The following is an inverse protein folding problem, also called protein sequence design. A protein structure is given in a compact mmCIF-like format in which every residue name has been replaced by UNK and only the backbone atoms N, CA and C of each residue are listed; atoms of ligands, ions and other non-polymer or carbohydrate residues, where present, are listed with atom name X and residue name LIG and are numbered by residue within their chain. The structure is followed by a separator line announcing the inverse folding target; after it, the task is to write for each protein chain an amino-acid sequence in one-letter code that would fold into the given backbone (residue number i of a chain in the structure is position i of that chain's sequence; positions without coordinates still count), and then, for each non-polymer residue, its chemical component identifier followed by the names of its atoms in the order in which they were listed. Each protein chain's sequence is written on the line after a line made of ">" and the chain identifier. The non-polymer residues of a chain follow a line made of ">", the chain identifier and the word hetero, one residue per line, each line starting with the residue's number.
data_IF_498488364411
#
_entry.id   IF_498488364411
#
_cell.length_a   1.000
_cell.length_b   1.000
_cell.length_c   1.000
_cell.angle_alpha   90.00
_cell.angle_beta   90.00
_cell.angle_gamma   90.00
#
_symmetry.space_group_name_H-M   'P 1'
#
loop_
_entity.id
_entity.type
_entity.pdbx_description
1 polymer ?
#
# COMPACT_ATOMS: atom_id res chain seq x y z
N UNK A 1 11.95 -6.29 46.71
CA UNK A 1 12.12 -5.93 44.79
C UNK A 1 11.08 -5.69 44.38
N UNK A 2 11.11 -4.37 44.41
CA UNK A 2 11.10 -3.26 43.68
C UNK A 2 9.82 -3.84 42.03
N UNK A 3 9.15 -3.91 41.96
CA UNK A 3 8.45 -3.41 40.69
C UNK A 3 8.68 -2.41 40.09
N UNK A 4 10.27 -2.16 39.06
CA UNK A 4 10.58 -1.26 38.11
C UNK A 4 10.21 -1.63 36.25
N UNK A 5 9.03 -1.43 36.52
CA UNK A 5 8.64 -0.65 35.21
C UNK A 5 8.52 -0.89 33.91
N UNK A 6 6.89 -0.88 34.56
CA UNK A 6 5.95 -0.57 33.41
C UNK A 6 5.31 1.06 32.99
N UNK A 7 6.56 1.63 33.27
CA UNK A 7 6.95 2.59 32.67
C UNK A 7 6.94 3.49 31.19
N UNK A 8 6.21 3.08 30.66
CA UNK A 8 5.97 3.80 29.36
C UNK A 8 4.76 5.05 29.72
N UNK A 9 5.52 6.10 30.30
CA UNK A 9 4.90 7.02 30.16
C UNK A 9 4.23 7.86 29.11
N UNK A 10 3.29 7.76 29.72
CA UNK A 10 1.72 7.92 28.34
C UNK A 10 1.92 9.37 27.86
N UNK A 11 3.35 10.32 28.03
CA UNK A 11 2.99 10.97 27.61
C UNK A 11 3.93 11.46 25.98
N UNK A 12 4.05 10.35 25.45
CA UNK A 12 5.25 10.11 24.32
C UNK A 12 4.91 9.01 23.31
N UNK A 13 3.49 8.53 23.74
CA UNK A 13 2.71 7.36 23.25
C UNK A 13 1.56 7.59 22.05
N UNK A 14 1.79 8.91 21.52
CA UNK A 14 0.81 9.11 20.43
C UNK A 14 1.16 9.16 19.20
N UNK A 15 3.25 9.27 19.39
CA UNK A 15 3.14 8.69 17.93
C UNK A 15 4.05 7.51 17.19
N UNK A 16 3.74 6.88 18.13
CA UNK A 16 4.44 5.12 17.94
C UNK A 16 3.09 4.18 18.44
N UNK A 17 1.80 4.73 19.28
CA UNK A 17 0.71 3.57 18.87
C UNK A 17 -0.19 4.22 17.93
N UNK A 18 0.36 5.29 16.67
CA UNK A 18 -0.45 5.36 15.42
C UNK A 18 0.01 4.94 15.07
N UNK A 19 1.41 5.43 14.53
CA UNK A 19 2.34 4.04 13.65
C UNK A 19 1.97 2.72 13.58
N UNK A 20 2.13 1.87 14.88
CA UNK A 20 1.78 0.65 14.88
C UNK A 20 0.21 0.27 14.58
N UNK A 21 -0.73 0.71 14.78
CA UNK A 21 -2.38 0.59 14.23
C UNK A 21 -2.58 0.66 12.75
N UNK A 22 -1.89 1.58 12.02
CA UNK A 22 -1.86 1.93 10.91
C UNK A 22 -1.17 0.61 10.06
N UNK A 23 -0.02 0.40 10.34
CA UNK A 23 0.78 -0.62 9.98
C UNK A 23 0.10 -2.26 10.34
N UNK A 24 -0.59 -2.50 11.10
CA UNK A 24 -1.27 -3.48 11.42
C UNK A 24 -2.68 -3.48 10.30
N UNK A 25 -3.03 -2.45 10.21
CA UNK A 25 -4.60 -2.63 9.19
C UNK A 25 -4.26 -2.82 8.02
N UNK A 26 -3.21 -2.05 7.75
CA UNK A 26 -2.59 -2.19 6.39
C UNK A 26 -2.18 -4.07 6.13
N UNK A 27 -0.99 -4.29 7.02
CA UNK A 27 -0.76 -5.80 6.94
C UNK A 27 -2.03 -6.85 6.96
N UNK A 28 -3.40 -6.55 7.81
CA UNK A 28 -4.55 -7.47 7.81
C UNK A 28 -5.15 -7.56 6.31
N UNK A 29 -5.54 -6.46 5.86
CA UNK A 29 -5.85 -6.16 4.55
C UNK A 29 -5.24 -6.78 3.09
N UNK A 30 -3.89 -7.23 3.65
CA UNK A 30 -2.99 -7.96 2.82
C UNK A 30 -2.82 -9.07 2.57
N UNK A 31 -3.27 -9.88 3.90
CA UNK A 31 -3.22 -10.93 4.51
C UNK A 31 -3.38 -12.49 3.26
N UNK A 32 -2.43 -13.03 2.91
CA UNK A 32 -2.62 -13.81 2.00
C UNK A 32 -2.27 -13.26 0.63
N UNK A 33 -2.64 -12.06 0.52
CA UNK A 33 -2.64 -11.48 -1.12
C UNK A 33 -0.97 -11.62 -1.90
N UNK A 34 -1.18 -11.88 -2.89
CA UNK A 34 0.08 -12.35 -3.89
C UNK A 34 1.23 -10.90 -4.19
N UNK A 35 -0.42 -9.76 -4.29
CA UNK A 35 -0.03 -8.23 -4.45
C UNK A 35 -0.86 -7.57 -4.31
N UNK A 36 -1.26 -6.53 -3.62
CA UNK A 36 -1.64 -5.37 -3.24
C UNK A 36 -1.78 -4.15 -3.26
N UNK A 37 -2.51 -3.52 -4.54
CA UNK A 37 -1.75 -2.24 -5.13
C UNK A 37 -3.02 -1.07 -4.72
N UNK A 38 -2.98 -0.64 -3.53
CA UNK A 38 -3.91 0.76 -3.21
C UNK A 38 -3.97 1.52 -4.19
N UNK A 39 -3.40 2.02 -5.35
CA UNK A 39 -3.27 2.89 -6.23
C UNK A 39 -4.00 4.19 -5.69
N UNK A 40 -3.18 4.71 -4.60
CA UNK A 40 -3.48 5.77 -3.82
C UNK A 40 -2.26 6.79 -3.50
N UNK A 41 -1.44 6.67 -3.90
CA UNK A 41 -0.08 7.60 -3.91
C UNK A 41 -0.63 8.97 -4.75
N UNK A 42 0.44 9.87 -4.58
CA UNK A 42 0.35 11.51 -4.88
C UNK A 42 1.14 11.92 -5.85
N UNK A 43 1.76 11.09 -6.45
CA UNK A 43 2.90 11.30 -7.26
C UNK A 43 3.74 10.02 -7.80
N UNK A 44 4.21 10.30 -9.40
CA UNK A 44 4.87 9.25 -9.77
C UNK A 44 4.31 8.05 -10.36
N UNK A 45 5.12 7.03 -11.13
CA UNK A 45 4.72 6.17 -12.13
C UNK A 45 4.69 4.72 -11.39
N UNK A 46 4.71 4.91 -9.71
CA UNK A 46 4.56 3.51 -9.14
C UNK A 46 3.65 3.33 -8.31
N UNK A 47 2.73 2.15 -8.81
CA UNK A 47 1.94 1.32 -7.46
C UNK A 47 2.36 0.67 -6.40
N UNK A 48 2.80 1.21 -5.15
CA UNK A 48 3.23 0.36 -4.44
C UNK A 48 2.70 -1.02 -4.19
N UNK A 49 3.36 -2.06 -4.00
CA UNK A 49 2.76 -3.43 -3.67
C UNK A 49 2.61 -3.24 -1.63
N UNK A 50 1.37 -3.21 -1.42
CA UNK A 50 1.49 -3.46 0.61
C UNK A 50 1.27 -5.12 1.31
N UNK A 51 1.30 -5.67 -0.09
CA UNK A 51 1.55 -7.20 0.68
C UNK A 51 2.57 -7.58 1.24
N UNK A 52 3.77 -6.74 0.89
CA UNK A 52 4.99 -7.06 1.44
C UNK A 52 5.60 -8.56 0.45
N UNK A 53 5.15 -8.53 -0.90
CA UNK A 53 5.78 -9.71 -1.76
C UNK A 53 6.63 -8.67 -2.63
N UNK A 54 6.87 -7.74 -2.56
CA UNK A 54 7.57 -6.83 -3.43
C UNK A 54 7.79 -6.18 -4.58
N UNK A 55 6.48 -6.46 -4.99
CA UNK A 55 5.61 -6.76 -6.39
C UNK A 55 5.16 -5.47 -6.82
N UNK A 56 5.96 -4.18 -6.36
CA UNK A 56 5.70 -3.12 -7.12
C UNK A 56 5.45 -3.05 -8.70
N UNK A 57 4.04 -2.03 -8.60
CA UNK A 57 3.54 -2.16 -10.02
C UNK A 57 4.26 -0.56 -10.67
N UNK A 58 4.25 -0.76 -12.11
CA UNK A 58 5.13 0.50 -12.80
C UNK A 58 4.06 1.08 -13.96
N UNK A 59 3.59 2.31 -14.00
CA UNK A 59 2.66 2.74 -14.45
C UNK A 59 2.95 3.37 -15.84
N UNK A 60 2.57 2.83 -16.66
CA UNK A 60 2.81 3.36 -18.17
C UNK A 60 1.57 4.00 -18.74
N UNK A 61 2.36 5.17 -19.45
CA UNK A 61 1.53 6.05 -20.08
C UNK A 61 1.11 7.03 -19.31
N UNK A 62 1.82 6.98 -18.06
CA UNK A 62 1.53 8.16 -16.73
C UNK A 62 2.94 9.14 -16.72
N UNK A 63 1.84 10.08 -16.66
CA UNK A 63 2.92 11.73 -16.40
C UNK A 63 2.75 12.22 -15.08
N UNK A 64 1.86 11.83 -14.69
CA UNK A 64 1.55 11.92 -13.03
C UNK A 64 0.06 12.60 -12.36
N UNK A 65 0.27 13.49 -13.45
CA UNK A 65 -1.57 14.20 -13.87
C UNK A 65 -2.89 12.98 -13.52
N UNK A 66 -2.53 11.76 -13.24
CA UNK A 66 -3.75 11.01 -13.61
C UNK A 66 -3.96 10.81 -11.82
N UNK A 67 -3.13 11.04 -10.92
CA UNK A 67 -3.31 11.03 -9.29
C UNK A 67 -4.74 12.19 -9.16
N UNK A 68 -5.52 11.75 -8.93
CA UNK A 68 -6.90 12.18 -8.86
C UNK A 68 -7.81 12.16 -7.21
N UNK A 69 -8.54 12.98 -6.31
CA UNK A 69 -9.20 12.60 -5.36
C UNK A 69 -9.94 11.29 -5.29
N UNK A 70 -9.81 10.45 -4.37
CA UNK A 70 -10.11 8.92 -4.74
C UNK A 70 -12.00 9.21 -3.40
N UNK A 71 -11.93 7.91 -3.34
CA UNK A 71 -13.13 7.99 -2.31
C UNK A 71 -12.60 8.15 -0.94
N UNK A 72 -14.01 9.25 -0.26
CA UNK A 72 -13.79 9.35 1.08
C UNK A 72 -13.36 8.51 2.14
N UNK A 73 -12.03 8.50 2.47
CA UNK A 73 -11.61 7.50 3.39
C UNK A 73 -10.33 6.48 3.02
N UNK A 74 -10.32 6.45 1.50
CA UNK A 74 -9.41 5.81 0.61
C UNK A 74 -7.80 6.74 0.19
N UNK A 75 -8.12 7.89 0.41
CA UNK A 75 -6.94 8.52 -0.56
C UNK A 75 -7.02 9.13 -1.50
N UNK A 76 -5.71 9.03 -2.41
CA UNK A 76 -6.33 9.29 -4.07
C UNK A 76 -6.69 8.20 -5.17
N UNK A 77 -6.36 7.88 -6.10
CA UNK A 77 -7.21 7.76 -6.83
C UNK A 77 -6.39 7.37 -8.15
N UNK A 78 -6.23 6.54 -9.44
CA UNK A 78 -5.60 6.64 -10.45
C UNK A 78 -6.70 6.00 -11.22
N UNK A 79 -6.60 7.94 -12.03
CA UNK A 79 -7.48 7.82 -13.54
C UNK A 79 -6.74 7.45 -14.78
N UNK A 80 -7.09 6.63 -15.61
CA UNK A 80 -6.92 5.98 -16.70
C UNK A 80 -8.02 7.01 -18.07
N UNK A 81 -7.48 6.90 -19.11
CA UNK A 81 -7.66 7.87 -20.10
C UNK A 81 -8.48 7.66 -20.94
N UNK A 82 -8.40 5.98 -21.14
CA UNK A 82 -9.39 4.71 -21.42
C UNK A 82 -8.60 4.96 -22.99
N UNK A 83 -7.47 5.55 -23.42
CA UNK A 83 -6.78 5.20 -24.83
C UNK A 83 -5.66 3.78 -24.52
N UNK A 84 -4.66 3.84 -23.56
CA UNK A 84 -3.84 2.97 -23.29
C UNK A 84 -2.62 2.94 -22.16
N UNK A 85 -3.66 3.77 -20.94
CA UNK A 85 -2.75 3.44 -19.63
C UNK A 85 -3.04 1.66 -19.32
N UNK A 86 -2.04 1.49 -18.28
CA UNK A 86 -1.79 0.34 -17.93
C UNK A 86 -0.30 -0.06 -16.57
N UNK A 87 -0.69 -0.49 -15.67
CA UNK A 87 0.10 -0.95 -14.39
C UNK A 87 0.74 -2.29 -14.84
N UNK A 88 1.71 -2.34 -15.11
CA UNK A 88 2.81 -3.63 -15.31
C UNK A 88 3.48 -4.13 -14.21
N UNK A 89 3.17 -5.02 -13.70
CA UNK A 89 3.90 -5.67 -12.31
C UNK A 89 5.20 -6.67 -13.07
N UNK A 90 6.54 -6.74 -12.13
CA UNK A 90 6.94 -7.91 -12.09
C UNK A 90 6.69 -9.31 -12.53
N UNK A 91 7.64 -10.12 -13.57
CA UNK A 91 6.78 -11.17 -13.90
C UNK A 91 7.03 -12.26 -12.80
N UNK A 92 6.42 -12.91 -11.72
CA UNK A 92 6.84 -13.90 -10.52
C UNK A 92 6.13 -15.30 -10.86
N UNK A 93 6.91 -16.39 -10.45
CA UNK A 93 6.17 -17.27 -10.31
C UNK A 93 4.76 -17.28 -9.36
N UNK A 94 4.54 -16.66 -8.32
CA UNK A 94 3.53 -16.43 -7.41
C UNK A 94 2.23 -16.09 -8.02
N UNK A 95 2.50 -15.33 -9.39
CA UNK A 95 1.47 -14.95 -10.61
C UNK A 95 1.19 -16.07 -11.33
N UNK A 96 1.43 -17.37 -11.01
CA UNK A 96 1.58 -18.13 -12.30
C UNK A 96 -0.03 -19.18 -12.00
N UNK A 97 -1.08 -18.89 -12.66
CA UNK A 97 -2.58 -18.75 -13.09
C UNK A 97 -2.46 -20.77 -13.11
N UNK A 98 -2.77 -21.66 -12.66
CA UNK A 98 -2.51 -22.99 -13.41
C UNK A 98 -3.68 -23.10 -14.72
N UNK A 99 -3.26 -23.47 -15.99
CA UNK A 99 -3.76 -23.50 -16.75
C UNK A 99 -5.61 -24.33 -16.48
N UNK A 100 -6.71 -23.73 -16.49
CA UNK A 100 -7.53 -24.47 -16.52
C UNK A 100 -7.54 -25.70 -17.58
#
# INVERSE_FOLDING_TARGET
>A
MDDLGNRMSVADRSERDILYAADIVNAYESVGAVGWWKMNESSGTTAADGSGNAQDGTLNNFDGSQWVAGQTGYGNALEFDGVDDYVSIPSDTEFVFPDE
#
